data_IF_299861062709
#
_entry.id   IF_299861062709
#
_cell.length_a   1.000
_cell.length_b   1.000
_cell.length_c   1.000
_cell.angle_alpha   90.00
_cell.angle_beta   90.00
_cell.angle_gamma   90.00
#
_symmetry.space_group_name_H-M   'P 1'
#
loop_
_entity.id
_entity.type
_entity.pdbx_description
1 polymer ?
#
# COMPACT_ATOMS: atom_id res chain seq x y z
N UNK A 1 -14.24 -3.20 -1.76
CA UNK A 1 -14.04 -2.25 -0.36
C UNK A 1 -14.97 -1.29 -1.00
N UNK A 2 -15.98 -0.96 0.52
CA UNK A 2 -16.53 0.48 0.05
C UNK A 2 -15.40 1.55 0.80
N UNK A 3 -15.00 2.14 -0.32
CA UNK A 3 -13.91 3.56 0.66
C UNK A 3 -15.20 4.91 0.59
N UNK A 4 -15.01 4.91 1.91
CA UNK A 4 -15.61 6.26 2.51
C UNK A 4 -14.50 7.40 1.99
N UNK A 5 -15.12 8.42 1.29
CA UNK A 5 -14.35 9.44 0.95
C UNK A 5 -14.84 10.90 1.26
N UNK A 6 -16.12 11.17 2.09
CA UNK A 6 -16.83 12.18 2.57
C UNK A 6 -15.91 13.10 3.11
N UNK A 7 -15.36 12.33 4.32
CA UNK A 7 -14.46 12.90 5.34
C UNK A 7 -13.11 13.88 4.79
N UNK A 8 -12.41 14.30 5.51
CA UNK A 8 -10.86 15.19 5.21
C UNK A 8 -10.01 13.58 5.54
N UNK A 9 -10.09 12.32 6.61
CA UNK A 9 -10.01 11.34 6.09
C UNK A 9 -10.80 10.15 5.83
N UNK A 10 -10.34 9.51 5.07
CA UNK A 10 -10.63 8.43 3.95
C UNK A 10 -11.08 7.39 5.00
N UNK A 11 -12.23 6.55 4.98
CA UNK A 11 -12.10 4.86 5.61
C UNK A 11 -12.17 3.80 4.55
N UNK A 12 -11.52 2.70 5.08
CA UNK A 12 -12.08 1.40 3.92
C UNK A 12 -12.09 0.53 5.02
N UNK A 13 -13.41 0.18 4.92
CA UNK A 13 -14.35 -1.44 5.90
C UNK A 13 -13.57 -2.53 5.01
N UNK A 14 -12.62 -3.15 5.37
CA UNK A 14 -12.01 -4.50 4.57
C UNK A 14 -13.55 -5.36 4.68
N UNK A 15 -13.74 -6.22 3.91
CA UNK A 15 -14.67 -7.25 3.87
C UNK A 15 -13.55 -8.48 3.98
N UNK A 16 -13.04 -8.71 3.26
CA UNK A 16 -11.76 -10.20 3.36
C UNK A 16 -10.59 -9.31 4.36
N UNK A 17 -10.83 -10.12 5.73
CA UNK A 17 -9.40 -10.26 5.98
C UNK A 17 -9.26 -11.51 6.85
N UNK A 18 -7.71 -11.79 7.59
CA UNK A 18 -8.15 -12.73 8.66
C UNK A 18 -8.99 -13.29 9.53
N UNK A 19 -9.44 -12.35 10.38
CA UNK A 19 -10.47 -12.31 11.29
C UNK A 19 -11.79 -12.04 11.13
N UNK A 20 -12.23 -12.30 9.58
CA UNK A 20 -13.52 -11.94 9.36
C UNK A 20 -14.44 -12.77 9.66
N UNK A 21 -14.20 -14.28 9.53
CA UNK A 21 -14.97 -15.34 9.99
C UNK A 21 -14.99 -15.49 11.22
N UNK A 22 -14.53 -14.25 12.18
CA UNK A 22 -14.51 -13.93 13.41
C UNK A 22 -15.46 -12.96 14.24
N UNK A 23 -16.44 -13.15 12.97
CA UNK A 23 -17.52 -11.68 13.10
C UNK A 23 -16.40 -10.35 13.33
N UNK A 24 -15.11 -9.84 13.11
CA UNK A 24 -14.38 -8.75 13.46
C UNK A 24 -15.28 -7.94 12.38
N UNK A 25 -14.72 -6.55 12.45
CA UNK A 25 -14.73 -5.78 11.70
C UNK A 25 -13.21 -4.63 11.54
N UNK A 26 -12.67 -4.55 10.40
CA UNK A 26 -11.23 -3.81 10.36
C UNK A 26 -11.82 -2.41 9.05
N UNK A 27 -11.13 -1.53 9.96
CA UNK A 27 -11.53 -0.31 8.92
C UNK A 27 -10.00 0.15 8.90
N UNK A 28 -9.85 1.04 8.24
CA UNK A 28 -8.55 1.61 7.63
C UNK A 28 -8.77 3.13 7.35
N UNK A 29 -8.38 3.78 8.12
CA UNK A 29 -7.92 5.30 8.16
C UNK A 29 -6.79 5.42 7.21
N UNK A 30 -7.20 6.73 6.76
CA UNK A 30 -6.66 7.08 5.41
C UNK A 30 -6.12 8.71 4.94
N UNK A 31 -5.04 8.87 5.71
CA UNK A 31 -4.81 9.67 6.16
C UNK A 31 -4.39 10.94 4.41
N UNK A 32 -4.12 12.71 4.60
CA UNK A 32 -4.26 13.18 3.34
C UNK A 32 -2.88 12.68 2.79
N UNK A 33 -2.03 12.33 2.70
CA UNK A 33 -0.53 12.16 2.02
C UNK A 33 -0.99 10.53 0.98
N UNK A 34 -1.79 9.62 1.99
CA UNK A 34 -2.06 8.48 1.46
C UNK A 34 -2.89 8.54 0.70
N UNK A 35 -4.03 9.52 0.68
CA UNK A 35 -4.70 9.93 -0.20
C UNK A 35 -4.47 10.09 -1.65
N UNK A 36 -3.49 11.89 -1.97
CA UNK A 36 -3.03 11.97 -3.01
C UNK A 36 -2.56 10.51 -3.72
N UNK A 37 -1.74 9.33 -2.87
CA UNK A 37 -1.47 7.97 -3.89
C UNK A 37 -2.35 7.67 -4.37
N UNK A 38 -3.55 7.46 -3.44
CA UNK A 38 -4.65 6.41 -3.33
C UNK A 38 -5.61 6.84 -4.74
N UNK A 39 -5.61 8.13 -4.77
CA UNK A 39 -6.67 9.23 -5.74
C UNK A 39 -7.02 8.65 -7.14
N UNK A 40 -5.42 8.35 -7.91
CA UNK A 40 -5.82 8.33 -9.21
C UNK A 40 -5.92 6.95 -9.34
N UNK A 41 -6.11 5.90 -8.32
CA UNK A 41 -6.43 4.68 -8.25
C UNK A 41 -7.90 4.18 -8.45
N UNK A 42 -8.50 5.04 -7.53
CA UNK A 42 -10.05 5.30 -6.88
C UNK A 42 -10.62 5.63 -8.33
N UNK A 43 -10.46 6.06 -9.62
CA UNK A 43 -11.05 6.25 -10.86
C UNK A 43 -11.70 5.84 -12.24
N UNK A 44 -10.73 4.13 -11.28
CA UNK A 44 -11.07 2.94 -11.97
C UNK A 44 -12.23 2.02 -11.84
N UNK A 45 -12.60 1.32 -12.59
CA UNK A 45 -13.62 0.32 -12.07
C UNK A 45 -13.79 -0.23 -10.65
N UNK A 46 -14.52 -0.49 -10.00
CA UNK A 46 -14.28 -0.62 -8.55
C UNK A 46 -13.59 -2.12 -8.35
N UNK A 47 -14.33 -2.92 -9.30
CA UNK A 47 -13.48 -4.39 -9.37
C UNK A 47 -11.88 -4.60 -9.30
N UNK A 48 -11.38 -3.63 -9.99
CA UNK A 48 -10.09 -3.77 -10.50
C UNK A 48 -9.18 -3.77 -9.42
N UNK A 49 -8.17 -3.99 -9.31
CA UNK A 49 -6.93 -3.52 -8.09
C UNK A 49 -6.31 -2.20 -8.43
N UNK A 50 -6.27 -1.56 -6.72
CA UNK A 50 -5.17 -0.34 -6.89
C UNK A 50 -4.20 -0.83 -6.96
N UNK A 51 -3.08 -1.85 -7.31
CA UNK A 51 -1.99 -1.80 -7.30
C UNK A 51 -1.57 -3.36 -8.35
N UNK A 52 -1.48 -2.74 -9.41
CA UNK A 52 -0.76 -4.10 -10.28
C UNK A 52 0.06 -3.82 -10.53
N UNK A 53 1.58 -4.69 -10.37
CA UNK A 53 2.73 -5.47 -10.96
C UNK A 53 3.21 -5.36 -12.36
N UNK A 54 2.14 -5.52 -13.52
CA UNK A 54 1.76 -5.24 -14.50
C UNK A 54 2.22 -3.94 -15.15
N UNK A 55 0.66 -3.05 -14.80
CA UNK A 55 0.69 -1.79 -14.63
C UNK A 55 2.68 -0.70 -14.29
N UNK A 56 2.68 -1.29 -13.28
CA UNK A 56 4.08 -0.71 -12.10
C UNK A 56 5.57 -1.26 -13.21
N UNK A 57 4.83 -2.46 -14.16
CA UNK A 57 6.50 -2.88 -14.59
C UNK A 57 6.34 -1.89 -16.36
N UNK A 58 4.97 -1.32 -16.71
CA UNK A 58 4.85 -1.15 -17.74
C UNK A 58 5.40 0.30 -17.64
N UNK A 59 4.98 1.24 -16.44
CA UNK A 59 5.35 2.38 -16.25
C UNK A 59 6.75 2.34 -16.29
N UNK A 60 7.46 1.20 -14.99
CA UNK A 60 9.06 1.46 -15.28
C UNK A 60 9.59 1.74 -16.53
N UNK A 61 8.81 0.49 -17.78
CA UNK A 61 9.81 0.53 -19.11
C UNK A 61 9.31 1.83 -19.73
N UNK A 62 8.46 2.42 -19.58
CA UNK A 62 8.10 3.75 -20.33
C UNK A 62 9.06 4.71 -19.71
N UNK A 63 9.13 4.74 -18.04
CA UNK A 63 10.27 6.08 -17.47
C UNK A 63 11.36 5.54 -18.28
N UNK A 64 12.13 4.31 -18.34
CA UNK A 64 13.32 4.14 -18.69
C UNK A 64 13.37 4.09 -20.12
N UNK A 65 12.21 4.31 -20.79
CA UNK A 65 12.37 4.64 -22.48
C UNK A 65 12.81 6.15 -22.59
N UNK A 66 11.60 6.83 -22.18
CA UNK A 66 11.76 7.90 -21.93
C UNK A 66 13.26 9.33 -21.26
N UNK A 67 13.73 8.46 -20.47
CA UNK A 67 14.97 8.42 -19.89
C UNK A 67 16.24 7.95 -21.10
N UNK A 68 16.16 7.59 -22.01
CA UNK A 68 16.97 6.83 -22.84
C UNK A 68 17.81 7.86 -23.81
N UNK A 69 19.07 7.85 -23.41
CA UNK A 69 20.07 8.89 -24.32
C UNK A 69 20.57 8.21 -25.51
N UNK A 70 20.62 7.10 -26.16
CA UNK A 70 20.18 6.48 -27.15
C UNK A 70 19.79 6.85 -27.80
N UNK A 71 19.06 7.05 -29.43
CA UNK A 71 18.63 7.58 -30.05
C UNK A 71 17.76 6.54 -30.53
N UNK A 72 16.23 6.37 -30.92
CA UNK A 72 15.48 5.37 -31.25
C UNK A 72 16.33 4.33 -32.34
N UNK A 73 16.75 4.94 -33.10
CA UNK A 73 17.98 4.75 -34.55
C UNK A 73 18.41 3.57 -34.20
N UNK A 74 19.39 3.50 -32.89
CA UNK A 74 20.68 3.32 -32.77
C UNK A 74 20.40 1.97 -31.36
N UNK A 75 21.15 1.35 -31.57
CA UNK A 75 21.12 0.13 -30.94
C UNK A 75 19.94 -1.13 -30.92
N UNK A 76 19.45 -1.57 -29.55
CA UNK A 76 18.17 -2.76 -29.69
C UNK A 76 17.07 -1.45 -29.46
N UNK A 77 16.01 -1.37 -30.42
CA UNK A 77 14.94 -1.39 -30.40
C UNK A 77 13.61 -1.96 -29.82
N UNK A 78 13.29 -0.87 -29.04
CA UNK A 78 11.71 -1.72 -27.78
C UNK A 78 11.23 -2.89 -28.96
N UNK A 79 11.23 -3.89 -28.10
CA UNK A 79 10.48 -5.31 -28.58
C UNK A 79 11.56 -6.32 -29.39
N UNK A 80 12.66 -5.69 -29.95
CA UNK A 80 13.76 -6.09 -30.83
C UNK A 80 14.66 -7.24 -29.45
N UNK A 81 14.48 -6.64 -28.32
CA UNK A 81 15.77 -7.99 -27.48
C UNK A 81 15.13 -9.51 -27.68
N UNK A 82 15.36 -9.95 -28.39
CA UNK A 82 15.55 -11.69 -28.86
C UNK A 82 16.07 -11.88 -27.72
N UNK A 83 15.37 -12.19 -26.70
CA UNK A 83 15.80 -12.99 -25.72
C UNK A 83 15.09 -14.39 -25.80
N UNK A 84 16.28 -15.17 -26.37
CA UNK A 84 16.25 -17.07 -26.62
C UNK A 84 14.83 -17.47 -25.78
N UNK A 85 15.05 -16.98 -24.06
CA UNK A 85 14.35 -17.83 -23.18
C UNK A 85 13.21 -16.65 -22.68
N UNK A 86 11.64 -16.85 -22.76
CA UNK A 86 11.22 -16.29 -21.57
C UNK A 86 11.02 -15.89 -20.19
N UNK A 87 10.67 -15.20 -19.65
CA UNK A 87 10.87 -15.02 -18.78
C UNK A 87 9.93 -16.06 -17.59
N UNK A 88 10.60 -17.07 -16.61
CA UNK A 88 9.78 -17.63 -16.18
C UNK A 88 8.85 -17.49 -15.52
N UNK A 89 8.38 -16.08 -14.81
CA UNK A 89 7.40 -15.94 -14.52
C UNK A 89 6.75 -14.28 -14.77
N UNK A 90 5.89 -13.94 -15.61
CA UNK A 90 5.55 -12.63 -15.87
C UNK A 90 4.88 -11.59 -14.75
N UNK A 91 5.16 -10.69 -15.07
CA UNK A 91 3.68 -9.76 -13.64
C UNK A 91 2.64 -10.07 -14.11
N UNK A 92 2.48 -10.29 -12.70
CA UNK A 92 0.34 -10.67 -12.77
C UNK A 92 -0.63 -8.94 -12.40
N UNK A 93 -1.74 -9.39 -12.65
CA UNK A 93 -2.75 -8.05 -12.04
C UNK A 93 -2.50 -7.59 -10.59
N UNK A 94 -2.31 -8.72 -10.17
CA UNK A 94 -2.15 -8.02 -8.63
C UNK A 94 -0.73 -8.85 -7.62
N UNK A 95 -0.59 -7.32 -6.48
CA UNK A 95 0.59 -8.51 -6.00
C UNK A 95 0.02 -9.31 -4.89
N UNK A 96 0.74 -10.17 -4.99
CA UNK A 96 1.18 -11.77 -3.96
C UNK A 96 2.29 -10.77 -3.30
N UNK A 97 2.31 -11.79 -2.27
CA UNK A 97 3.05 -11.54 -0.82
C UNK A 97 4.52 -11.48 -0.86
N UNK A 98 5.04 -12.60 -2.03
CA UNK A 98 6.54 -12.72 -2.23
C UNK A 98 6.45 -11.50 -3.35
N UNK A 99 5.73 -10.95 -4.38
CA UNK A 99 5.96 -9.65 -5.16
C UNK A 99 6.00 -8.62 -4.40
N UNK A 100 5.25 -8.26 -3.06
CA UNK A 100 5.30 -7.33 -2.53
C UNK A 100 6.39 -7.03 -1.74
N UNK A 101 6.81 -7.93 -0.99
CA UNK A 101 7.96 -8.10 -0.34
C UNK A 101 9.40 -7.62 -1.45
N UNK A 102 9.51 -8.17 -2.18
CA UNK A 102 10.20 -8.02 -3.48
C UNK A 102 10.19 -6.56 -4.03
N UNK A 103 8.96 -6.10 -3.67
CA UNK A 103 8.69 -4.43 -4.45
C UNK A 103 9.41 -3.49 -3.72
N UNK A 104 9.74 -3.86 -2.84
CA UNK A 104 9.98 -3.03 -1.19
C UNK A 104 11.54 -3.33 -1.12
N UNK A 105 12.11 -4.39 -0.78
CA UNK A 105 13.76 -4.66 -1.55
C UNK A 105 14.07 -4.00 -2.70
N UNK A 106 13.04 -4.01 -3.85
CA UNK A 106 13.80 -3.11 -4.78
C UNK A 106 13.47 -1.61 -4.46
N UNK A 107 12.81 -0.77 -3.92
CA UNK A 107 12.64 0.31 -3.45
C UNK A 107 13.78 0.62 -2.20
N UNK A 108 13.79 -0.23 -1.30
CA UNK A 108 15.36 0.01 -0.85
C UNK A 108 16.69 0.35 -1.23
N UNK A 109 16.88 -1.20 -2.25
CA UNK A 109 17.99 -0.84 -2.97
C UNK A 109 18.25 0.22 -3.56
N UNK A 110 16.99 0.90 -3.88
CA UNK A 110 17.05 2.05 -5.47
C UNK A 110 17.24 2.90 -4.59
N UNK A 111 16.92 3.32 -2.79
CA UNK A 111 17.04 4.27 -1.99
C UNK A 111 18.24 4.20 -1.19
N UNK A 112 19.28 3.36 -1.63
CA UNK A 112 20.32 3.07 -1.02
C UNK A 112 20.37 2.77 0.60
N UNK A 113 19.15 1.91 0.85
CA UNK A 113 18.60 2.11 2.43
C UNK A 113 19.17 0.08 2.55
N UNK A 114 19.24 0.10 4.07
CA UNK A 114 19.26 -1.24 4.54
C UNK A 114 17.85 -2.05 3.77
N UNK A 115 18.04 -3.06 3.50
CA UNK A 115 16.71 -4.43 3.29
C UNK A 115 15.51 -4.22 4.47
N UNK A 116 14.25 -3.39 4.22
CA UNK A 116 13.18 -4.43 5.52
C UNK A 116 12.52 -5.14 4.83
N UNK A 117 11.78 -5.54 5.44
CA UNK A 117 10.91 -6.15 5.59
C UNK A 117 9.07 -6.15 5.38
N UNK A 118 8.21 -5.97 4.81
CA UNK A 118 6.56 -5.42 4.79
C UNK A 118 5.94 -4.91 6.46
N UNK A 119 6.36 -5.96 7.41
CA UNK A 119 6.54 -6.16 8.59
C UNK A 119 7.27 -5.44 9.62
N UNK A 120 8.39 -5.06 9.12
CA UNK A 120 8.90 -3.84 9.86
C UNK A 120 8.63 -2.27 9.57
N UNK A 121 7.66 -1.80 8.28
CA UNK A 121 7.20 -0.74 8.11
C UNK A 121 6.04 -0.82 8.86
N UNK A 122 5.04 -1.92 9.07
CA UNK A 122 4.32 -2.11 9.86
C UNK A 122 3.89 -1.87 11.56
N UNK A 123 5.74 -2.15 11.89
CA UNK A 123 6.15 -2.05 13.19
C UNK A 123 6.67 -0.50 13.50
N UNK A 124 7.49 0.01 12.54
CA UNK A 124 7.73 1.23 12.82
C UNK A 124 6.96 2.13 12.89
N UNK A 125 5.99 1.93 12.15
CA UNK A 125 4.67 2.89 12.13
C UNK A 125 3.83 2.57 13.40
N UNK A 126 3.83 1.68 13.51
CA UNK A 126 3.64 1.18 15.49
C UNK A 126 3.97 2.24 16.62
N UNK A 127 5.25 2.21 16.37
CA UNK A 127 6.09 2.43 17.23
C UNK A 127 6.28 4.12 17.31
N UNK A 128 6.00 4.93 16.19
CA UNK A 128 6.06 6.02 15.31
C UNK A 128 4.54 6.54 16.22
N UNK A 129 3.00 6.00 15.98
CA UNK A 129 2.18 6.16 16.51
C UNK A 129 2.02 6.36 18.06
N UNK A 130 2.68 4.99 18.91
CA UNK A 130 2.74 4.93 20.16
C UNK A 130 3.40 5.95 20.58
N UNK A 131 4.67 6.42 20.33
CA UNK A 131 5.41 7.52 20.73
C UNK A 131 4.74 8.77 21.16
N UNK A 132 3.71 9.49 19.74
CA UNK A 132 3.02 10.68 19.98
C UNK A 132 1.77 10.09 19.90
N UNK A 133 0.95 9.35 20.49
CA UNK A 133 -0.39 9.19 20.71
C UNK A 133 -0.56 8.60 21.29
N UNK A 134 0.15 7.51 22.29
CA UNK A 134 0.14 6.45 23.30
C UNK A 134 -0.37 5.25 22.40
N UNK A 135 -0.69 4.61 23.31
CA UNK A 135 -0.72 2.82 23.10
C UNK A 135 -2.26 2.35 21.87
N UNK A 136 -3.07 3.16 23.07
CA UNK A 136 -4.85 4.15 22.49
C UNK A 136 -4.69 3.81 20.73
N UNK A 137 -4.11 4.90 20.26
CA UNK A 137 -4.12 5.41 19.54
C UNK A 137 -3.07 4.27 17.96
N UNK A 138 -2.16 3.94 18.71
CA UNK A 138 -1.75 2.41 17.97
C UNK A 138 -2.32 1.16 17.65
N UNK A 139 -3.06 0.69 18.74
CA UNK A 139 -3.67 -0.19 18.47
C UNK A 139 -5.15 -0.33 17.67
N UNK A 140 -5.72 0.97 17.55
CA UNK A 140 -6.69 1.12 16.76
C UNK A 140 -6.31 1.10 15.30
N UNK A 141 -5.27 2.21 14.77
CA UNK A 141 -4.81 2.33 14.25
C UNK A 141 -3.97 1.32 13.08
N UNK A 142 -3.55 0.21 13.92
CA UNK A 142 -3.13 -1.28 13.42
C UNK A 142 -4.41 -2.23 13.50
N UNK A 143 -5.69 -2.26 14.10
CA UNK A 143 -6.71 -2.98 14.23
C UNK A 143 -6.22 -4.35 14.95
N UNK A 144 -5.25 -3.91 16.33
CA UNK A 144 -5.53 -5.07 17.17
C UNK A 144 -6.50 -5.42 17.59
N UNK A 145 -6.96 -6.54 18.32
CA UNK A 145 -8.14 -7.02 19.02
C UNK A 145 -7.97 -7.09 20.58
N UNK A 146 -6.92 -6.83 21.36
CA UNK A 146 -6.59 -6.58 22.79
C UNK A 146 -5.88 -5.79 23.19
N UNK A 147 -5.99 -4.83 24.35
CA UNK A 147 -6.56 -5.59 25.57
C UNK A 147 -7.54 -4.75 25.89
N UNK A 148 -8.98 -6.02 26.33
CA UNK A 148 -10.11 -5.10 26.65
C UNK A 148 -11.08 -3.66 26.66
N UNK A 149 -11.66 -4.19 24.97
CA UNK A 149 -12.68 -3.19 24.68
C UNK A 149 -14.26 -3.13 24.50
N UNK A 150 -14.99 -2.84 25.01
CA UNK A 150 -16.41 -2.89 25.55
C UNK A 150 -16.66 -2.01 24.29
N UNK A 151 -18.37 -2.32 23.42
CA UNK A 151 -18.85 -1.46 22.21
C UNK A 151 -18.55 -0.02 22.61
N UNK A 152 -18.52 0.54 23.87
CA UNK A 152 -19.19 2.01 24.10
C UNK A 152 -17.56 2.91 24.02
N UNK A 153 -16.25 2.12 23.66
CA UNK A 153 -14.86 2.36 22.81
C UNK A 153 -14.83 2.76 21.67
N UNK A 154 -15.45 1.97 20.17
CA UNK A 154 -15.56 2.08 19.29
C UNK A 154 -15.69 3.28 18.46
N UNK A 155 -16.72 3.97 19.08
CA UNK A 155 -16.71 5.62 18.25
C UNK A 155 -15.46 6.50 18.90
N UNK A 156 -15.07 6.53 20.05
CA UNK A 156 -13.91 7.55 20.64
C UNK A 156 -12.27 6.52 19.47
N UNK A 157 -12.66 5.48 19.48
CA UNK A 157 -11.42 4.89 19.05
C UNK A 157 -11.16 5.62 17.42
N UNK A 158 -12.41 5.39 16.96
CA UNK A 158 -12.62 5.83 15.66
C UNK A 158 -12.01 7.34 15.76
N UNK A 159 -12.20 8.01 16.45
CA UNK A 159 -12.27 9.48 16.59
C UNK A 159 -10.35 9.84 16.37
N UNK A 160 -9.96 9.23 17.46
CA UNK A 160 -8.61 8.72 17.63
C UNK A 160 -8.16 8.50 16.38
N UNK A 161 -7.90 7.68 15.35
CA UNK A 161 -7.34 7.30 14.70
C UNK A 161 -7.81 8.56 13.41
N UNK A 162 -8.63 8.54 12.97
CA UNK A 162 -9.08 10.03 12.32
C UNK A 162 -8.06 11.22 12.75
N UNK A 163 -7.49 11.23 13.94
CA UNK A 163 -6.63 12.23 14.14
C UNK A 163 -5.44 11.79 14.15
N UNK A 164 -5.26 10.49 14.20
CA UNK A 164 -3.78 9.76 13.69
C UNK A 164 -3.30 10.47 12.41
N UNK A 165 -4.32 9.66 11.62
CA UNK A 165 -4.50 9.55 10.58
C UNK A 165 -4.50 11.12 9.29
N UNK A 166 -5.10 11.91 10.08
CA UNK A 166 -4.83 13.56 9.79
C UNK A 166 -3.52 13.86 10.13
N UNK A 167 -2.89 13.88 11.07
CA UNK A 167 -1.63 14.37 11.30
C UNK A 167 -0.02 13.54 10.55
N UNK A 168 -0.34 12.03 10.36
CA UNK A 168 0.59 11.48 10.17
C UNK A 168 0.60 11.50 8.57
N UNK A 169 -0.65 11.10 7.91
CA UNK A 169 -0.82 11.21 6.47
C UNK A 169 -1.13 9.67 6.22
#
# INVERSE_FOLDING_TARGET
>A
AMVDRTGDVWTITLVEHKTAYRGKTRTIYVGPQAQKVLAPYLLREPTVTCFSPIESEKQRRQAAHERRVTPPSCGNRPGTNRIARKPRKAPTAAFTTGTYGRSILYACKRAKLEHWHPNQLRHATATAIRKEFGLEAAQVVLGHAGADVTQIYAEKDAAKAIDVARKIG
#
